data_IF_865014839324
#
_entry.id   IF_865014839324
#
_cell.length_a   1.000
_cell.length_b   1.000
_cell.length_c   1.000
_cell.angle_alpha   90.00
_cell.angle_beta   90.00
_cell.angle_gamma   90.00
#
_symmetry.space_group_name_H-M   'P 1'
#
loop_
_entity.id
_entity.type
_entity.pdbx_description
1 polymer ?
#
# COMPACT_ATOMS: atom_id res chain seq x y z
N UNK A 1 -20.60 1.90 1.90
CA UNK A 1 -20.11 1.65 0.88
C UNK A 1 -19.60 0.21 0.13
N UNK A 2 -20.15 0.10 -0.81
CA UNK A 2 -20.11 -1.45 -1.19
C UNK A 2 -18.88 -1.61 -1.45
N UNK A 3 -18.32 -2.76 -1.45
CA UNK A 3 -17.22 -3.30 -2.04
C UNK A 3 -17.62 -4.32 -3.22
N UNK A 4 -17.21 -3.70 -3.95
CA UNK A 4 -17.07 -3.98 -5.39
C UNK A 4 -16.78 -5.17 -5.84
N UNK A 5 -17.89 -6.45 -5.63
CA UNK A 5 -17.55 -7.94 -6.16
C UNK A 5 -16.52 -8.01 -6.90
N UNK A 6 -15.55 -8.63 -7.01
CA UNK A 6 -14.46 -9.46 -7.59
C UNK A 6 -15.27 -9.77 -8.55
N UNK A 7 -15.10 -10.11 -9.78
CA UNK A 7 -15.69 -11.07 -10.86
C UNK A 7 -14.31 -11.59 -11.58
N UNK A 8 -14.57 -12.91 -11.88
CA UNK A 8 -13.35 -13.92 -12.11
C UNK A 8 -13.75 -14.59 -13.88
N UNK A 9 -12.82 -14.94 -14.36
CA UNK A 9 -12.93 -15.23 -15.78
C UNK A 9 -12.28 -16.72 -15.37
N UNK A 10 -13.39 -17.59 -15.81
CA UNK A 10 -13.15 -19.21 -15.47
C UNK A 10 -12.72 -19.81 -16.79
N UNK A 11 -11.83 -20.93 -16.98
CA UNK A 11 -11.44 -21.98 -18.10
C UNK A 11 -12.83 -22.99 -18.11
N UNK A 12 -12.89 -24.28 -19.19
CA UNK A 12 -14.39 -25.25 -19.44
C UNK A 12 -13.59 -25.93 -18.11
N UNK A 13 -12.53 -26.19 -17.24
CA UNK A 13 -12.64 -27.00 -16.06
C UNK A 13 -13.31 -26.03 -14.92
N UNK A 14 -13.78 -24.89 -14.80
CA UNK A 14 -14.57 -23.82 -13.87
C UNK A 14 -12.90 -23.84 -13.09
N UNK A 15 -11.66 -23.00 -13.47
CA UNK A 15 -10.49 -22.76 -12.59
C UNK A 15 -10.77 -21.22 -13.23
N UNK A 16 -10.07 -20.78 -12.00
CA UNK A 16 -10.23 -19.11 -12.30
C UNK A 16 -8.64 -19.11 -12.84
N UNK A 17 -8.98 -18.34 -13.95
CA UNK A 17 -7.89 -17.80 -15.12
C UNK A 17 -7.79 -16.35 -14.59
N UNK A 18 -8.26 -15.57 -14.33
CA UNK A 18 -8.43 -13.93 -14.33
C UNK A 18 -9.09 -13.21 -13.61
N UNK A 19 -9.21 -11.88 -12.84
CA UNK A 19 -10.04 -11.45 -12.16
C UNK A 19 -10.24 -10.40 -12.48
N UNK A 20 -11.26 -9.60 -12.66
CA UNK A 20 -11.74 -8.28 -13.33
C UNK A 20 -12.15 -7.69 -11.89
N UNK A 21 -11.21 -6.72 -11.29
CA UNK A 21 -11.76 -5.90 -10.17
C UNK A 21 -11.92 -4.42 -10.55
N UNK A 22 -12.55 -3.29 -10.12
CA UNK A 22 -12.70 -2.24 -9.97
C UNK A 22 -11.29 -0.79 -9.95
N UNK A 23 -10.91 -0.08 -10.84
CA UNK A 23 -10.11 0.13 -10.68
C UNK A 23 -9.14 1.17 -9.12
N UNK A 24 -10.45 1.55 -8.36
CA UNK A 24 -10.06 1.43 -7.17
C UNK A 24 -9.91 0.49 -6.53
N UNK A 25 -10.00 -0.61 -6.06
CA UNK A 25 -9.73 -1.48 -6.30
C UNK A 25 -8.61 -2.29 -6.30
N UNK A 26 -7.94 -1.72 -7.40
CA UNK A 26 -6.43 -2.28 -7.98
C UNK A 26 -5.37 -1.49 -7.71
N UNK A 27 -5.90 -0.06 -7.97
CA UNK A 27 -5.66 1.36 -6.85
C UNK A 27 -4.83 0.77 -5.29
N UNK A 28 -6.03 0.81 -4.84
CA UNK A 28 -5.59 -0.23 -3.54
C UNK A 28 -4.95 -0.82 -2.99
N UNK A 29 -5.02 -2.22 -3.95
CA UNK A 29 -3.79 -3.70 -3.83
C UNK A 29 -2.40 -2.92 -4.01
N UNK A 30 -2.11 -1.83 -4.96
CA UNK A 30 -0.86 -1.24 -5.71
C UNK A 30 -0.42 -0.85 -3.86
N UNK A 31 -1.16 0.04 -3.05
CA UNK A 31 -1.12 0.98 -2.65
C UNK A 31 -0.54 0.30 -1.10
N UNK A 32 -1.74 -0.82 -0.74
CA UNK A 32 -1.32 -2.02 0.33
C UNK A 32 -0.02 -2.43 -0.13
N UNK A 33 0.92 -2.91 -1.89
CA UNK A 33 2.02 -3.38 -1.85
C UNK A 33 3.34 -2.28 -1.48
N UNK A 34 2.81 -1.81 -1.85
CA UNK A 34 3.94 0.06 -1.49
C UNK A 34 3.87 0.33 -0.37
N UNK A 35 3.29 0.19 0.85
CA UNK A 35 3.38 0.22 2.30
C UNK A 35 3.57 -0.75 2.75
N UNK A 36 3.90 -1.74 2.42
CA UNK A 36 4.35 -3.38 2.95
C UNK A 36 6.12 -3.15 2.26
N UNK A 37 5.99 -2.69 1.33
CA UNK A 37 7.34 -2.77 0.61
C UNK A 37 8.38 -1.61 1.41
N UNK A 38 7.60 -0.62 1.59
CA UNK A 38 8.03 0.61 2.75
C UNK A 38 8.59 0.18 3.91
N UNK A 39 7.99 -1.07 4.59
CA UNK A 39 7.67 -1.55 5.79
C UNK A 39 8.76 -2.19 5.94
N UNK A 40 9.40 -3.35 4.93
CA UNK A 40 10.22 -4.07 5.30
C UNK A 40 11.79 -3.62 4.52
N UNK A 41 11.64 -2.41 3.86
CA UNK A 41 12.91 -1.87 3.58
C UNK A 41 13.44 -0.88 4.78
N UNK A 42 12.46 -0.86 5.74
CA UNK A 42 12.55 0.17 6.85
C UNK A 42 12.67 -0.65 8.22
N UNK A 43 12.58 -1.98 8.37
CA UNK A 43 12.44 -3.35 9.01
C UNK A 43 13.58 -2.78 9.87
N UNK A 44 14.69 -2.85 9.81
CA UNK A 44 16.43 -2.49 9.85
C UNK A 44 17.04 -1.18 10.37
N UNK A 45 16.16 -0.38 9.94
CA UNK A 45 16.88 1.20 9.62
C UNK A 45 16.20 1.76 11.44
N UNK A 46 17.22 2.11 11.96
CA UNK A 46 17.12 2.65 13.57
C UNK A 46 16.06 4.12 13.40
N UNK A 47 15.52 4.02 14.88
CA UNK A 47 14.71 5.12 15.27
C UNK A 47 15.56 6.46 15.42
N UNK A 48 14.66 7.31 15.01
CA UNK A 48 15.05 9.11 15.71
C UNK A 48 14.27 9.38 16.77
N UNK A 49 14.89 10.13 17.60
CA UNK A 49 13.49 10.96 18.53
C UNK A 49 12.67 11.79 18.31
N UNK A 50 11.75 11.98 18.36
CA UNK A 50 11.29 12.96 18.37
C UNK A 50 11.97 14.21 18.34
N UNK A 51 12.54 14.85 19.36
CA UNK A 51 12.88 16.17 19.70
C UNK A 51 13.80 15.87 18.16
N UNK A 52 14.68 15.36 17.76
CA UNK A 52 15.34 15.53 16.89
C UNK A 52 14.62 15.22 15.10
N UNK A 53 13.40 15.20 15.32
CA UNK A 53 12.22 15.00 14.29
C UNK A 53 12.29 16.93 14.37
N UNK A 54 11.58 17.37 14.82
CA UNK A 54 11.09 18.54 15.53
C UNK A 54 12.39 19.56 15.24
N UNK A 55 13.54 19.29 15.19
CA UNK A 55 14.78 20.06 15.17
C UNK A 55 14.71 19.87 13.47
N UNK A 56 14.86 18.96 13.29
CA UNK A 56 15.22 18.74 11.53
C UNK A 56 14.06 19.45 11.23
N UNK A 57 12.77 19.72 11.08
CA UNK A 57 11.47 20.53 10.46
C UNK A 57 11.46 21.52 10.94
N UNK A 58 12.22 22.01 11.89
CA UNK A 58 12.41 23.57 12.17
C UNK A 58 13.69 24.23 11.78
N UNK A 59 14.47 23.20 10.90
CA UNK A 59 15.46 23.29 10.47
C UNK A 59 15.25 23.73 8.70
N UNK A 60 14.14 23.06 8.52
CA UNK A 60 13.75 23.17 6.94
C UNK A 60 12.84 24.14 6.59
N UNK A 61 12.09 24.63 7.75
CA UNK A 61 11.11 26.04 8.03
C UNK A 61 9.84 25.31 7.71
N UNK A 62 9.61 23.80 8.06
CA UNK A 62 8.05 23.28 8.18
C UNK A 62 7.48 23.44 9.29
N UNK A 63 7.99 24.04 10.52
CA UNK A 63 7.62 24.02 11.96
C UNK A 63 8.40 25.22 12.75
#
# INVERSE_FOLDING_TARGET
MGESRERYIIDADGKKMEVILSLRRYEQLLEDLHDLAIVAERRDEGTVSLEEVKQRLRQDGLL
#
